data_IF_032133276366
#
_entry.id   IF_032133276366
#
_cell.length_a   1.000
_cell.length_b   1.000
_cell.length_c   1.000
_cell.angle_alpha   90.00
_cell.angle_beta   90.00
_cell.angle_gamma   90.00
#
_symmetry.space_group_name_H-M   'P 1'
#
loop_
_entity.id
_entity.type
_entity.pdbx_description
1 polymer ?
#
# COMPACT_ATOMS: atom_id res chain seq x y z
N UNK A 1 4.17 -7.65 37.58
CA UNK A 1 3.91 -7.84 36.23
C UNK A 1 2.83 -8.04 36.39
N UNK A 2 1.78 -7.11 35.60
CA UNK A 2 0.17 -7.52 35.53
C UNK A 2 0.07 -8.74 34.70
N UNK A 3 -0.77 -9.37 35.07
CA UNK A 3 -0.64 -11.00 34.45
C UNK A 3 -1.74 -10.34 32.95
N UNK A 4 -1.39 -10.29 31.91
CA UNK A 4 -1.88 -10.36 30.83
C UNK A 4 -3.52 -11.15 30.83
N UNK A 5 -4.60 -10.89 31.64
CA UNK A 5 -5.90 -11.49 31.31
C UNK A 5 -6.18 -11.42 29.83
N UNK A 6 -6.54 -12.44 28.90
CA UNK A 6 -7.04 -12.41 27.91
C UNK A 6 -8.70 -11.97 28.18
N UNK A 7 -9.32 -10.78 27.03
CA UNK A 7 -10.13 -10.37 27.41
C UNK A 7 -11.58 -11.39 26.86
N UNK A 8 -12.78 -10.68 27.49
CA UNK A 8 -13.97 -11.65 27.64
C UNK A 8 -14.68 -11.69 26.28
N UNK A 9 -15.35 -12.33 26.00
CA UNK A 9 -16.16 -12.27 24.48
C UNK A 9 -16.94 -10.92 24.47
N UNK A 10 -17.61 -10.79 25.67
CA UNK A 10 -18.30 -9.33 25.60
C UNK A 10 -17.44 -7.89 25.42
N UNK A 11 -15.99 -7.89 25.94
CA UNK A 11 -15.15 -6.99 25.59
C UNK A 11 -14.63 -7.16 24.68
N UNK A 12 -13.94 -8.44 23.60
CA UNK A 12 -13.63 -8.22 22.20
C UNK A 12 -15.03 -7.77 21.82
N UNK A 13 -16.48 -7.88 21.35
CA UNK A 13 -17.11 -7.73 20.70
C UNK A 13 -17.50 -5.94 20.89
N UNK A 14 -17.23 -5.59 22.25
CA UNK A 14 -17.34 -3.76 22.63
C UNK A 14 -15.89 -3.54 21.57
N UNK A 15 -14.84 -4.28 21.50
CA UNK A 15 -14.03 -3.22 21.02
C UNK A 15 -13.92 -3.73 18.86
N UNK A 16 -14.42 -4.64 18.72
CA UNK A 16 -14.98 -4.96 16.91
C UNK A 16 -16.16 -3.78 16.88
N UNK A 17 -16.76 -3.30 18.02
CA UNK A 17 -18.10 -1.88 17.53
C UNK A 17 -17.47 -0.96 17.36
N UNK A 18 -15.80 -0.39 17.97
CA UNK A 18 -15.41 1.03 17.90
C UNK A 18 -14.85 0.68 16.43
N UNK A 19 -13.99 -0.35 16.07
CA UNK A 19 -13.14 -0.28 15.03
C UNK A 19 -13.82 0.00 13.56
N UNK A 20 -13.72 1.46 12.96
CA UNK A 20 -13.75 2.13 11.56
C UNK A 20 -13.39 0.83 10.65
N UNK A 21 -14.36 0.10 9.42
CA UNK A 21 -13.36 -0.20 8.34
C UNK A 21 -12.42 0.49 7.51
N UNK A 22 -13.31 1.57 7.56
CA UNK A 22 -12.12 2.96 7.45
C UNK A 22 -10.59 2.99 7.84
N UNK A 23 -10.42 2.97 9.08
CA UNK A 23 -8.86 2.80 9.66
C UNK A 23 -8.37 1.51 9.11
N UNK A 24 -9.08 0.58 9.05
CA UNK A 24 -8.24 -0.75 8.73
C UNK A 24 -7.57 -0.75 7.31
N UNK A 25 -8.33 -0.39 6.56
CA UNK A 25 -8.23 0.35 5.02
C UNK A 25 -7.07 1.06 4.96
N UNK A 26 -7.38 2.12 5.49
CA UNK A 26 -5.71 3.23 5.22
C UNK A 26 -5.11 3.03 5.95
N UNK A 27 -4.31 1.80 7.07
CA UNK A 27 -3.65 1.33 7.42
C UNK A 27 -3.12 0.48 6.75
N UNK A 28 -3.82 -0.40 5.73
CA UNK A 28 -3.44 -0.95 5.00
C UNK A 28 -2.73 -1.02 3.74
N UNK A 29 -3.28 -0.20 3.14
CA UNK A 29 -3.00 0.59 2.17
C UNK A 29 -2.17 1.78 2.37
N UNK A 30 -1.69 2.24 3.48
CA UNK A 30 0.02 2.90 4.11
C UNK A 30 0.75 1.97 3.86
N UNK A 31 0.63 0.94 4.29
CA UNK A 31 1.74 0.21 4.19
C UNK A 31 1.99 -0.81 3.08
N UNK A 32 0.81 -1.09 2.35
CA UNK A 32 0.82 -1.26 0.41
C UNK A 32 1.77 -0.31 -0.27
N UNK A 33 1.37 0.91 0.02
CA UNK A 33 2.06 1.65 -0.76
C UNK A 33 3.59 2.21 -0.17
N UNK A 34 4.11 2.03 1.06
CA UNK A 34 5.13 1.49 1.40
C UNK A 34 5.96 0.69 1.02
N UNK A 35 5.25 -0.64 0.74
CA UNK A 35 6.02 -1.96 0.08
C UNK A 35 6.33 -1.59 -1.63
N UNK A 36 5.13 -1.15 -1.76
CA UNK A 36 4.84 -0.65 -3.15
C UNK A 36 6.80 0.34 -3.60
N UNK A 37 6.64 1.26 -3.09
CA UNK A 37 7.98 1.68 -3.05
C UNK A 37 9.51 1.29 -2.82
N UNK A 38 9.23 -0.05 -1.74
CA UNK A 38 10.44 -0.66 -1.47
C UNK A 38 10.36 -1.83 -2.73
N UNK A 39 9.56 -2.06 -3.61
CA UNK A 39 9.60 -3.09 -4.88
C UNK A 39 9.77 -2.47 -6.44
N UNK A 40 10.07 -1.25 -6.30
CA UNK A 40 10.18 -0.25 -7.38
C UNK A 40 11.61 0.18 -7.02
N UNK A 41 12.37 -0.37 -5.91
CA UNK A 41 13.61 -0.26 -5.54
C UNK A 41 14.98 -1.20 -6.15
N UNK A 42 16.05 -0.75 -6.45
CA UNK A 42 16.89 -1.45 -7.16
C UNK A 42 17.44 -3.07 -6.20
N UNK A 43 17.22 -2.73 -4.67
CA UNK A 43 17.43 -3.95 -3.95
C UNK A 43 16.21 -4.46 -3.96
N UNK A 44 15.25 -4.12 -4.11
CA UNK A 44 14.40 -5.33 -3.43
C UNK A 44 12.95 -5.32 -4.78
N UNK A 45 13.84 -5.11 -5.99
CA UNK A 45 12.69 -5.08 -7.23
C UNK A 45 11.80 -6.29 -7.35
N UNK A 46 10.77 -5.87 -7.37
CA UNK A 46 9.45 -7.02 -7.61
C UNK A 46 8.51 -6.22 -8.40
N UNK A 47 9.06 -6.18 -9.48
CA UNK A 47 7.73 -5.57 -10.47
C UNK A 47 6.30 -5.84 -10.48
N UNK A 48 6.36 -6.74 -10.33
CA UNK A 48 4.69 -7.43 -10.31
C UNK A 48 3.62 -7.25 -9.04
N UNK A 49 4.96 -7.15 -8.14
CA UNK A 49 4.35 -6.85 -6.17
C UNK A 49 4.10 -5.35 -6.69
N UNK A 50 4.81 -4.49 -7.17
CA UNK A 50 4.82 -2.97 -7.43
C UNK A 50 3.59 -2.68 -8.03
N UNK A 51 3.11 -3.08 -9.16
CA UNK A 51 1.97 -3.35 -9.90
C UNK A 51 0.91 -3.57 -9.07
N UNK A 52 0.86 -4.61 -8.69
CA UNK A 52 -0.66 -5.08 -7.56
C UNK A 52 -0.54 -3.87 -6.54
N UNK A 53 0.29 -3.11 -5.76
CA UNK A 53 0.09 -2.01 -4.60
C UNK A 53 -0.57 -0.64 -5.88
N UNK A 54 0.03 -0.29 -6.63
CA UNK A 54 -0.38 0.82 -7.36
C UNK A 54 -1.96 0.63 -8.19
N UNK A 55 -2.35 -0.49 -8.11
CA UNK A 55 -4.07 -1.55 -8.88
C UNK A 55 -4.51 -1.50 -7.56
N UNK A 56 -4.38 -1.69 -6.47
CA UNK A 56 -4.90 -1.70 -5.19
C UNK A 56 -5.12 -0.14 -4.78
N UNK A 57 -4.56 0.42 -4.57
CA UNK A 57 -4.65 2.14 -4.42
C UNK A 57 -5.73 2.70 -5.09
N UNK A 58 -5.29 2.74 -6.66
CA UNK A 58 -6.68 3.05 -7.72
C UNK A 58 -7.91 1.96 -7.39
N UNK A 59 -7.98 1.19 -6.89
CA UNK A 59 -9.20 0.67 -6.61
C UNK A 59 -10.33 1.10 -5.50
N UNK A 60 -9.13 1.40 -4.15
CA UNK A 60 -9.63 1.47 -3.42
C UNK A 60 -10.03 2.98 -2.57
N UNK A 61 -9.07 3.76 -3.33
CA UNK A 61 -9.21 5.32 -3.66
C UNK A 61 -10.71 5.63 -3.45
N UNK A 62 -11.52 5.49 -4.57
CA UNK A 62 -13.01 5.81 -4.87
C UNK A 62 -13.77 5.31 -3.76
N UNK A 63 -13.96 4.20 -3.58
CA UNK A 63 -14.54 3.43 -2.11
C UNK A 63 -14.18 4.75 -0.60
N UNK A 64 -13.18 4.80 0.08
CA UNK A 64 -12.85 5.84 0.79
C UNK A 64 -14.10 7.23 0.51
N UNK A 65 -13.40 7.88 -1.04
CA UNK A 65 -13.97 8.60 -0.83
C UNK A 65 -15.15 8.79 -0.55
N UNK A 66 -16.57 7.75 -1.23
CA UNK A 66 -17.65 7.50 -1.08
C UNK A 66 -17.94 7.19 0.50
N UNK A 67 -17.34 6.61 0.84
CA UNK A 67 -17.55 6.22 2.47
C UNK A 67 -17.46 7.56 3.43
N UNK A 68 -17.00 8.72 2.93
CA UNK A 68 -16.68 9.82 3.55
C UNK A 68 -15.50 10.18 4.76
N UNK A 69 -14.45 9.30 4.10
CA UNK A 69 -13.20 9.82 4.68
C UNK A 69 -12.97 10.86 4.12
N UNK A 70 -11.83 11.57 5.27
CA UNK A 70 -11.43 12.96 4.98
C UNK A 70 -10.93 13.34 3.66
N UNK A 71 -11.37 13.70 2.85
CA UNK A 71 -10.85 14.58 1.31
C UNK A 71 -9.24 14.95 1.43
N UNK A 72 -8.78 14.96 2.39
CA UNK A 72 -7.12 15.47 2.61
C UNK A 72 -6.62 13.99 2.64
N UNK A 73 -6.99 13.16 3.42
CA UNK A 73 -6.22 11.57 3.23
C UNK A 73 -6.52 10.89 2.19
N UNK A 74 -8.08 10.65 1.51
CA UNK A 74 -7.64 10.60 -0.06
C UNK A 74 -6.51 11.03 -0.92
N UNK A 75 -6.61 12.43 -0.67
CA UNK A 75 -5.79 12.72 -1.76
C UNK A 75 -4.36 12.24 -1.43
N UNK A 76 -3.82 12.55 -0.16
CA UNK A 76 -2.61 12.17 0.34
C UNK A 76 -2.16 10.64 -0.39
N UNK A 77 -2.93 9.53 -0.24
CA UNK A 77 -3.37 8.42 -0.96
C UNK A 77 -3.11 8.22 -2.46
N UNK A 78 -3.89 9.41 -2.83
CA UNK A 78 -3.90 9.16 -4.65
C UNK A 78 -2.56 9.76 -5.20
N UNK A 79 -1.73 10.86 -3.99
CA UNK A 79 -0.36 11.83 -4.81
C UNK A 79 0.45 10.18 -4.31
N UNK A 80 0.81 9.84 -3.29
CA UNK A 80 1.25 8.22 -2.92
C UNK A 80 1.47 7.48 -4.59
N UNK A 81 -0.12 7.34 -4.55
CA UNK A 81 -0.04 6.33 -5.97
C UNK A 81 0.65 6.81 -7.41
N UNK A 82 0.07 8.61 -7.32
CA UNK A 82 0.73 8.91 -8.30
C UNK A 82 2.49 8.85 -8.75
N UNK A 83 3.02 9.16 -7.38
CA UNK A 83 4.60 8.94 -7.02
C UNK A 83 5.16 7.88 -7.35
N UNK A 84 4.30 6.83 -6.64
CA UNK A 84 4.64 5.23 -6.90
C UNK A 84 4.75 5.11 -8.30
N UNK A 85 3.51 5.44 -9.03
CA UNK A 85 3.58 5.04 -10.82
C UNK A 85 4.87 5.62 -11.53
N UNK A 86 5.17 6.92 -11.08
CA UNK A 86 6.57 7.67 -11.51
C UNK A 86 7.67 7.16 -11.44
N UNK A 87 7.92 5.95 -10.28
CA UNK A 87 8.55 5.60 -9.67
C UNK A 87 8.80 3.75 -10.37
N UNK A 88 7.83 3.10 -10.70
CA UNK A 88 7.65 2.14 -11.41
C UNK A 88 7.65 2.26 -12.83
N UNK A 89 7.33 3.39 -13.32
CA UNK A 89 7.79 3.62 -14.98
C UNK A 89 9.06 3.84 -15.42
N UNK A 90 9.56 4.35 -14.10
CA UNK A 90 11.42 4.58 -14.02
C UNK A 90 11.87 3.10 -13.73
N UNK A 91 11.93 2.21 -13.06
CA UNK A 91 12.07 1.02 -12.82
C UNK A 91 12.05 -0.04 -14.07
N UNK A 92 10.82 -0.09 -15.20
CA UNK A 92 10.43 -0.65 -15.81
C UNK A 92 11.32 -0.78 -17.27
N UNK A 93 11.93 0.95 -17.23
CA UNK A 93 12.77 1.10 -18.60
C UNK A 93 14.20 0.88 -17.92
N UNK A 94 14.77 0.99 -17.01
CA UNK A 94 16.07 0.44 -16.23
C UNK A 94 16.23 -1.05 -16.17
N UNK A 95 14.98 -1.98 -15.82
CA UNK A 95 15.31 -3.67 -16.45
C UNK A 95 15.07 -3.60 -17.63
N UNK A 96 14.28 -3.22 -18.59
CA UNK A 96 14.29 -3.17 -19.80
C UNK A 96 15.90 -2.80 -20.42
N UNK A 97 16.56 -1.88 -20.06
CA UNK A 97 18.08 -1.30 -20.29
C UNK A 97 19.26 -1.91 -19.92
N UNK A 98 18.44 -2.72 -18.66
CA UNK A 98 19.64 -3.66 -17.89
C UNK A 98 19.50 -5.42 -18.41
N UNK A 99 18.76 -5.43 -19.32
CA UNK A 99 18.42 -6.74 -20.45
C UNK A 99 18.95 -6.69 -21.58
N UNK A 100 19.52 -5.66 -21.46
CA UNK A 100 20.31 -5.10 -23.28
C UNK A 100 21.33 -5.01 -23.56
N UNK A 101 22.64 -5.19 -22.37
CA UNK A 101 23.57 -5.84 -22.43
C UNK A 101 23.98 -7.00 -22.75
N UNK A 102 24.69 -7.31 -24.21
CA UNK A 102 24.86 -8.73 -24.71
C UNK A 102 26.07 -9.90 -23.60
N UNK A 103 26.02 -10.91 -23.40
CA UNK A 103 27.22 -11.52 -22.85
C UNK A 103 28.04 -11.47 -24.37
N UNK A 104 28.49 -10.71 -24.64
CA UNK A 104 30.12 -10.46 -25.49
C UNK A 104 30.49 -9.79 -26.06
N UNK A 105 31.69 -10.12 -24.92
CA UNK A 105 33.56 -10.03 -25.10
C UNK A 105 34.35 -10.70 -24.60
#
# INVERSE_FOLDING_TARGET
MAEERLPTEEELREALDRVAVSDILLNALSATASLGFRRVSQEARDLKQARMAIEALRALEPVLRESGVDEAVVRDLEQARANLQLAYAKAVEEEKSGETEPAGA
#
